data_IF_998018831453
#
_entry.id   IF_998018831453
#
_cell.length_a   1.000
_cell.length_b   1.000
_cell.length_c   1.000
_cell.angle_alpha   90.00
_cell.angle_beta   90.00
_cell.angle_gamma   90.00
#
_symmetry.space_group_name_H-M   'P 1'
#
loop_
_entity.id
_entity.type
_entity.pdbx_description
1 polymer ?
#
# COMPACT_ATOMS: atom_id res chain seq x y z
N UNK A 1 9.38 17.32 20.37
CA UNK A 1 8.15 16.11 20.70
C UNK A 1 7.25 16.38 19.47
N UNK A 2 7.08 15.97 18.31
CA UNK A 2 6.30 16.43 17.10
C UNK A 2 6.06 17.67 16.45
N UNK A 3 7.52 18.18 15.26
CA UNK A 3 6.92 19.25 14.52
C UNK A 3 5.93 19.11 13.76
N UNK A 4 4.91 19.57 13.73
CA UNK A 4 3.46 19.77 12.80
C UNK A 4 3.67 19.86 11.42
N UNK A 5 4.72 19.53 10.55
CA UNK A 5 5.01 20.07 9.12
C UNK A 5 5.08 19.01 8.20
N UNK A 6 4.31 17.71 8.61
CA UNK A 6 4.45 16.61 7.42
C UNK A 6 2.38 16.73 6.81
N UNK A 7 1.65 17.27 7.63
CA UNK A 7 0.69 17.44 6.70
C UNK A 7 0.59 18.72 5.48
N UNK A 8 0.13 18.34 4.29
CA UNK A 8 0.04 18.88 3.31
C UNK A 8 1.76 19.40 2.34
N UNK A 9 1.97 17.79 1.69
CA UNK A 9 2.99 17.69 0.76
C UNK A 9 2.79 16.34 0.05
N UNK A 10 1.77 15.07 0.36
CA UNK A 10 2.37 14.18 -0.65
C UNK A 10 1.75 14.41 -2.06
N UNK A 11 2.38 15.22 -2.77
CA UNK A 11 2.52 15.42 -4.02
C UNK A 11 3.23 13.94 -4.69
N UNK A 12 2.98 13.10 -5.67
CA UNK A 12 3.21 12.15 -6.68
C UNK A 12 4.24 11.86 -6.92
N UNK A 13 5.13 12.76 -5.94
CA UNK A 13 6.57 12.25 -6.11
C UNK A 13 7.27 11.38 -5.08
N UNK A 14 7.23 11.23 -3.94
CA UNK A 14 7.69 10.65 -2.79
C UNK A 14 6.52 9.66 -2.15
N UNK A 15 6.20 8.29 -3.02
CA UNK A 15 5.70 7.03 -2.47
C UNK A 15 6.33 6.13 -2.41
N UNK A 16 6.34 5.82 -1.29
CA UNK A 16 6.86 4.28 -0.99
C UNK A 16 6.55 3.59 -1.87
N UNK A 17 5.31 3.24 -1.89
CA UNK A 17 4.75 2.61 -2.88
C UNK A 17 3.70 3.07 -4.09
N UNK A 18 3.00 2.73 -5.03
CA UNK A 18 1.89 3.46 -6.15
C UNK A 18 1.01 2.42 -6.90
N UNK A 19 -0.01 2.51 -7.32
CA UNK A 19 -1.08 1.73 -7.99
C UNK A 19 0.04 0.84 -8.80
N UNK A 20 0.44 1.06 -9.47
CA UNK A 20 1.63 0.09 -10.12
C UNK A 20 2.36 -0.78 -9.71
N UNK A 21 2.99 -0.37 -8.08
CA UNK A 21 3.44 -1.16 -7.60
C UNK A 21 2.92 -2.71 -7.13
N UNK A 22 3.56 -3.83 -7.49
CA UNK A 22 3.44 -5.34 -7.20
C UNK A 22 2.69 -5.68 -6.10
N UNK A 23 1.79 -5.88 -5.32
CA UNK A 23 1.32 -6.53 -4.42
C UNK A 23 2.30 -8.02 -3.58
N UNK A 24 2.95 -8.47 -4.61
CA UNK A 24 4.22 -8.99 -4.01
C UNK A 24 5.69 -8.22 -3.79
N UNK A 25 5.95 -7.05 -4.28
CA UNK A 25 7.01 -6.00 -4.04
C UNK A 25 6.59 -5.76 -2.55
N UNK A 26 5.52 -5.29 -2.48
CA UNK A 26 4.81 -4.46 -1.05
C UNK A 26 5.31 -5.28 -0.43
N UNK A 27 4.27 -6.68 -0.14
CA UNK A 27 4.84 -7.94 1.18
C UNK A 27 6.20 -7.93 1.40
N UNK A 28 6.91 -7.82 0.26
CA UNK A 28 8.63 -8.47 0.33
C UNK A 28 9.05 -7.53 1.29
N UNK A 29 9.39 -6.16 0.50
CA UNK A 29 9.48 -4.91 0.76
C UNK A 29 9.29 -4.17 2.32
N UNK A 30 8.06 -4.43 2.11
CA UNK A 30 7.27 -3.49 3.52
C UNK A 30 6.05 -4.53 4.19
N UNK A 31 6.77 -5.64 5.11
CA UNK A 31 5.93 -6.07 6.15
C UNK A 31 4.90 -5.54 6.56
N UNK A 32 4.90 -4.38 7.18
CA UNK A 32 4.44 -3.78 8.37
C UNK A 32 3.15 -3.32 6.81
N UNK A 33 3.29 -3.04 5.69
CA UNK A 33 1.92 -2.86 4.91
C UNK A 33 0.81 -4.34 5.03
N UNK A 34 1.11 -5.38 5.48
CA UNK A 34 0.78 -6.81 5.31
C UNK A 34 -0.73 -6.30 6.02
N UNK A 35 -0.75 -6.14 7.24
CA UNK A 35 -2.41 -5.36 7.68
C UNK A 35 -3.12 -4.77 7.06
N UNK A 36 -2.65 -3.68 6.11
CA UNK A 36 -3.34 -3.12 5.45
C UNK A 36 -3.74 -3.97 4.05
N UNK A 37 -3.29 -4.56 3.28
CA UNK A 37 -3.44 -5.72 2.83
C UNK A 37 -4.46 -6.62 3.05
N UNK A 38 -4.72 -7.04 4.16
CA UNK A 38 -5.90 -8.08 4.56
C UNK A 38 -7.05 -7.30 4.81
N UNK A 39 -6.68 -5.94 5.40
CA UNK A 39 -7.78 -5.04 5.65
C UNK A 39 -8.50 -5.08 4.32
N UNK A 40 -8.10 -5.14 3.59
CA UNK A 40 -8.74 -4.52 2.13
C UNK A 40 -9.72 -5.79 1.16
N UNK A 41 -9.37 -7.23 2.37
CA UNK A 41 -9.81 -8.20 1.23
C UNK A 41 -8.29 -9.02 0.48
N UNK A 42 -6.98 -8.75 1.17
CA UNK A 42 -6.22 -9.40 -0.02
C UNK A 42 -5.83 -10.71 1.40
N UNK A 43 -6.21 -11.76 1.72
CA UNK A 43 -6.11 -13.00 2.01
C UNK A 43 -5.15 -13.73 1.27
N UNK A 44 -4.97 -13.59 0.75
CA UNK A 44 -4.53 -14.65 -0.53
C UNK A 44 -2.98 -13.76 -1.02
N UNK A 45 -2.47 -13.32 -0.24
CA UNK A 45 -1.05 -12.78 -0.06
C UNK A 45 -0.08 -13.94 -0.31
N UNK A 46 -0.11 -15.11 -0.28
CA UNK A 46 0.59 -16.57 -0.33
C UNK A 46 0.66 -16.87 -1.80
N UNK A 47 -0.55 -16.63 -2.53
CA UNK A 47 -0.73 -16.98 -3.93
C UNK A 47 0.15 -16.52 -4.93
N UNK A 48 1.24 -17.16 -5.98
CA UNK A 48 1.69 -16.44 -7.02
C UNK A 48 0.98 -15.73 -7.63
N UNK A 49 -0.27 -15.86 -8.10
CA UNK A 49 -1.54 -15.35 -9.05
C UNK A 49 -1.01 -13.71 -8.07
N UNK A 50 -1.93 -13.99 -7.08
CA UNK A 50 -2.11 -12.09 -6.48
C UNK A 50 -0.89 -11.45 -6.31
N UNK A 51 0.13 -12.17 -5.84
CA UNK A 51 1.42 -11.36 -5.77
C UNK A 51 2.33 -10.94 -7.40
N UNK A 52 1.40 -11.38 -8.57
CA UNK A 52 2.05 -10.62 -9.46
C UNK A 52 0.85 -9.18 -10.05
N UNK A 53 -0.01 -9.26 -9.45
CA UNK A 53 -0.87 -7.94 -9.76
C UNK A 53 -0.06 -6.92 -9.29
N UNK A 54 -1.07 -5.69 -9.84
CA UNK A 54 -0.93 -4.53 -9.60
C UNK A 54 -1.68 -3.77 -7.72
N UNK A 55 -0.98 -2.82 -7.48
CA UNK A 55 -2.24 -3.15 -6.56
C UNK A 55 -3.08 -1.91 -6.88
N UNK A 56 -3.16 -1.33 -7.81
CA UNK A 56 -4.62 -1.18 -8.65
C UNK A 56 -5.41 -1.95 -9.07
N UNK A 57 -4.98 -3.33 -9.99
CA UNK A 57 -5.60 -4.36 -10.32
C UNK A 57 -6.55 -5.07 -9.19
N UNK A 58 -5.49 -5.10 -8.31
CA UNK A 58 -5.63 -5.89 -6.89
C UNK A 58 -6.98 -5.29 -6.34
N UNK A 59 -7.10 -4.10 -6.30
CA UNK A 59 -8.23 -2.96 -5.78
C UNK A 59 -9.51 -2.96 -6.40
N UNK A 60 -9.47 -2.82 -7.92
CA UNK A 60 -10.24 -2.91 -8.87
C UNK A 60 -11.22 -4.64 -8.53
N UNK A 61 -10.41 -5.39 -8.52
CA UNK A 61 -10.87 -7.04 -8.25
C UNK A 61 -12.09 -6.74 -7.23
N UNK A 62 -11.12 -6.21 -5.92
CA UNK A 62 -12.08 -6.46 -4.74
C UNK A 62 -13.22 -5.07 -4.39
N UNK A 63 -13.19 -3.96 -4.77
CA UNK A 63 -13.85 -2.61 -5.10
C UNK A 63 -13.89 -2.08 -4.35
N UNK A 64 -11.92 -1.46 -4.31
CA UNK A 64 -11.60 -0.70 -3.21
C UNK A 64 -10.93 0.53 -4.18
N UNK A 65 -11.35 2.14 -3.58
CA UNK A 65 -10.59 2.91 -3.77
C UNK A 65 -8.97 3.02 -3.71
N UNK A 66 -8.66 2.62 -5.23
CA UNK A 66 -6.35 2.58 -5.09
C UNK A 66 -6.30 3.53 -4.59
N UNK A 67 -6.70 4.92 -4.31
CA UNK A 67 -5.87 5.96 -3.67
C UNK A 67 -5.65 5.91 -2.51
N UNK A 68 -7.03 5.64 -1.67
CA UNK A 68 -7.18 5.55 -0.45
C UNK A 68 -6.07 4.06 0.55
N UNK A 69 -6.02 3.16 -0.58
CA UNK A 69 -5.26 2.07 0.14
C UNK A 69 -3.99 2.64 -0.18
N UNK A 70 -2.83 3.39 -1.47
CA UNK A 70 -2.05 3.94 -1.40
C UNK A 70 -2.07 4.68 -0.19
N UNK A 71 -2.41 5.75 0.20
CA UNK A 71 -2.23 6.44 1.04
C UNK A 71 -2.19 5.84 3.05
N UNK A 72 -3.04 4.94 3.36
CA UNK A 72 -2.56 3.82 4.11
C UNK A 72 -1.43 3.09 4.25
N UNK A 73 -1.53 2.73 2.81
CA UNK A 73 0.27 1.48 3.09
C UNK A 73 1.11 2.74 3.22
N UNK A 74 1.58 3.62 2.55
CA UNK A 74 2.73 4.81 2.54
C UNK A 74 2.75 5.20 3.99
N UNK A 75 1.20 5.62 4.42
CA UNK A 75 1.31 6.05 6.40
C UNK A 75 1.96 5.01 7.21
N UNK A 76 1.39 3.99 6.68
CA UNK A 76 1.89 2.98 7.49
C UNK A 76 3.62 2.53 7.48
N UNK A 77 4.51 2.65 6.47
CA UNK A 77 5.57 2.54 6.06
C UNK A 77 6.11 3.86 6.34
N UNK A 78 5.56 4.59 6.73
CA UNK A 78 6.04 6.17 7.07
C UNK A 78 6.11 6.26 8.52
N UNK A 79 4.98 5.27 9.34
CA UNK A 79 5.41 5.11 10.75
C UNK A 79 6.13 4.16 11.37
N UNK A 80 6.71 3.04 10.66
CA UNK A 80 7.53 2.51 11.09
C UNK A 80 8.82 2.72 10.69
N UNK A 81 9.00 4.07 10.23
CA UNK A 81 10.62 4.13 9.51
C UNK A 81 11.30 5.46 10.65
#
# INVERSE_FOLDING_TARGET
MFPEFRRRIFTMAESYVTGETLVGEIVSQYPEAIEVLLSIGMHCLGCPASRAESLADACAVHGMPVDRVIEAINAKIAEAR
#
